data_IF_941433088204
#
_entry.id   IF_941433088204
#
_cell.length_a   1.000
_cell.length_b   1.000
_cell.length_c   1.000
_cell.angle_alpha   90.00
_cell.angle_beta   90.00
_cell.angle_gamma   90.00
#
_symmetry.space_group_name_H-M   'P 1'
#
loop_
_entity.id
_entity.type
_entity.pdbx_description
1 polymer ?
#
# COMPACT_ATOMS: atom_id res chain seq x y z
N UNK A 1 1.00 -7.44 4.41
CA UNK A 1 1.41 -7.67 3.39
C UNK A 1 1.09 -7.61 2.19
N UNK A 2 0.24 -8.76 1.60
CA UNK A 2 0.12 -9.61 0.15
C UNK A 2 -0.74 -8.72 -0.33
N UNK A 3 -2.00 -7.93 1.01
CA UNK A 3 -3.18 -6.91 0.74
C UNK A 3 -2.62 -5.78 -0.47
N UNK A 4 -1.76 -5.04 0.95
CA UNK A 4 -1.01 -4.07 0.55
C UNK A 4 -0.15 -4.31 -1.13
N UNK A 5 0.80 -5.71 -1.21
CA UNK A 5 0.88 -5.30 -2.93
C UNK A 5 -0.19 -5.66 -3.63
N UNK A 6 -1.45 -6.14 -3.80
CA UNK A 6 -2.03 -5.82 -4.59
C UNK A 6 -2.86 -4.80 -4.79
N UNK A 7 -2.93 -4.03 -4.09
CA UNK A 7 -3.27 -2.73 -3.82
C UNK A 7 -2.33 -1.44 -4.56
N UNK A 8 -1.15 -1.83 -4.28
CA UNK A 8 0.28 -1.20 -4.69
C UNK A 8 0.19 -1.69 -6.18
N UNK A 9 0.31 -2.70 -6.86
CA UNK A 9 0.19 -3.22 -8.08
C UNK A 9 -0.91 -2.33 -8.53
N UNK A 10 -2.08 -2.87 -8.72
CA UNK A 10 -3.08 -1.83 -9.02
C UNK A 10 -3.12 -0.48 -8.98
N UNK A 11 -2.75 0.21 -8.12
CA UNK A 11 -2.38 1.79 -7.50
C UNK A 11 -1.34 2.13 -8.81
N UNK A 12 -0.17 1.45 -9.44
CA UNK A 12 0.51 1.69 -10.23
C UNK A 12 -0.22 1.40 -11.65
N UNK A 13 -0.62 0.63 -11.83
CA UNK A 13 -1.44 0.19 -13.36
C UNK A 13 -2.31 1.66 -13.13
N UNK A 14 -3.51 2.02 -12.65
CA UNK A 14 -4.19 2.77 -12.55
C UNK A 14 -3.78 4.65 -12.79
N UNK A 15 -2.25 4.28 -12.28
CA UNK A 15 -1.33 5.13 -12.18
C UNK A 15 -0.72 5.73 -13.64
N UNK A 16 -0.46 4.42 -14.28
CA UNK A 16 0.57 4.59 -15.14
C UNK A 16 -0.61 4.85 -16.77
N UNK A 17 -1.94 4.26 -16.62
CA UNK A 17 -2.83 5.23 -17.50
C UNK A 17 -3.95 6.33 -17.13
N UNK A 18 -2.98 6.67 -16.05
CA UNK A 18 -3.79 8.15 -15.43
C UNK A 18 -2.75 9.25 -15.95
N UNK A 19 -1.63 9.28 -16.41
CA UNK A 19 -0.24 9.84 -17.33
C UNK A 19 -1.79 10.79 -18.33
N UNK A 20 -0.67 11.87 -18.57
CA UNK A 20 -1.33 12.73 -19.52
C UNK A 20 -0.60 12.13 -21.12
N UNK A 21 0.96 11.57 -20.64
CA UNK A 21 1.13 11.15 -21.67
C UNK A 21 0.85 9.60 -22.23
N UNK A 22 -0.08 9.10 -21.52
CA UNK A 22 -0.60 7.53 -22.22
C UNK A 22 -1.82 7.84 -23.42
N UNK A 23 -2.04 7.11 -23.80
CA UNK A 23 -2.51 7.35 -25.37
C UNK A 23 -4.03 6.39 -25.06
N UNK A 24 -3.87 6.08 -23.64
CA UNK A 24 -5.18 5.22 -23.34
C UNK A 24 -6.09 6.04 -22.96
N UNK A 25 -7.37 6.13 -23.17
CA UNK A 25 -8.94 6.78 -22.94
C UNK A 25 -8.88 8.06 -23.08
N UNK A 26 -8.04 8.99 -24.54
CA UNK A 26 -7.24 10.53 -24.73
C UNK A 26 -9.05 10.92 -24.95
N UNK A 27 -9.97 10.39 -25.56
CA UNK A 27 -11.29 11.05 -25.38
C UNK A 27 -11.71 11.42 -24.47
N UNK A 28 -11.82 11.25 -22.80
CA UNK A 28 -11.88 11.83 -22.03
C UNK A 28 -11.13 12.01 -20.71
N UNK A 29 -10.36 13.33 -21.04
CA UNK A 29 -9.25 13.57 -19.86
C UNK A 29 -9.98 14.13 -18.17
N UNK A 30 -11.00 14.11 -18.06
CA UNK A 30 -11.93 13.64 -17.11
C UNK A 30 -11.83 12.76 -16.52
N UNK A 31 -11.55 11.11 -17.38
CA UNK A 31 -11.34 9.53 -16.48
C UNK A 31 -10.33 9.79 -16.21
N UNK A 32 -9.35 10.45 -17.35
CA UNK A 32 -7.88 10.34 -16.74
C UNK A 32 -7.18 10.74 -15.52
N UNK A 33 -7.56 12.32 -15.18
CA UNK A 33 -8.02 12.78 -13.70
C UNK A 33 -8.28 11.73 -12.32
N UNK A 34 -9.47 11.03 -13.21
CA UNK A 34 -10.14 10.50 -11.90
C UNK A 34 -9.38 9.26 -11.60
N UNK A 35 -8.51 8.45 -12.93
CA UNK A 35 -7.96 7.73 -12.50
C UNK A 35 -6.50 7.56 -11.80
N UNK A 36 -5.74 9.09 -12.46
CA UNK A 36 -4.91 9.17 -11.69
C UNK A 36 -4.95 9.24 -10.37
N UNK A 37 -5.93 10.26 -9.30
CA UNK A 37 -5.95 9.94 -8.22
C UNK A 37 -6.79 9.18 -7.59
N UNK A 38 -7.49 7.95 -8.21
CA UNK A 38 -8.04 6.90 -7.91
C UNK A 38 -6.45 6.19 -7.51
N UNK A 39 -5.87 5.91 -8.40
CA UNK A 39 -4.47 5.60 -8.33
C UNK A 39 -3.40 5.85 -6.97
N UNK A 40 -3.00 7.45 -6.77
CA UNK A 40 -2.88 7.72 -5.81
C UNK A 40 -3.35 7.41 -4.41
N UNK A 41 -4.72 7.29 -4.39
CA UNK A 41 -5.16 7.13 -3.23
C UNK A 41 -4.91 5.41 -2.55
N UNK A 42 -5.35 4.90 -4.03
CA UNK A 42 -5.00 2.88 -3.46
C UNK A 42 -3.85 3.11 -2.85
N UNK A 43 -2.11 3.51 -3.88
CA UNK A 43 -1.39 3.45 -3.30
C UNK A 43 -0.68 3.88 -2.00
N UNK A 44 -1.25 5.40 -1.41
CA UNK A 44 -1.39 5.55 0.16
C UNK A 44 -2.23 4.60 1.09
N UNK A 45 -3.19 4.09 0.81
CA UNK A 45 -3.87 2.93 1.34
C UNK A 45 -2.43 1.69 1.55
N UNK A 46 -2.48 1.21 0.57
CA UNK A 46 -1.29 0.00 0.62
C UNK A 46 -0.29 0.43 1.65
N UNK A 47 0.50 1.61 1.38
CA UNK A 47 1.14 2.21 2.30
C UNK A 47 1.04 2.17 3.20
N UNK A 48 -0.42 2.90 4.17
CA UNK A 48 -0.49 2.20 5.49
C UNK A 48 -1.01 1.11 6.05
N UNK A 49 -1.49 0.17 5.16
CA UNK A 49 -1.86 -0.93 5.22
C UNK A 49 -0.07 -1.88 5.81
N UNK A 50 0.70 -1.76 4.94
CA UNK A 50 2.12 -2.22 5.43
C UNK A 50 3.13 -2.10 6.04
N UNK A 51 2.21 -0.48 6.42
CA UNK A 51 3.42 0.12 7.94
C UNK A 51 2.80 -0.21 9.16
N UNK A 52 1.27 -0.56 8.75
CA UNK A 52 0.61 -1.32 10.22
C UNK A 52 0.85 -2.67 10.62
N UNK A 53 1.65 -3.20 9.33
CA UNK A 53 1.82 -4.68 9.74
C UNK A 53 3.06 -4.92 10.35
N UNK A 54 4.32 -4.00 9.62
CA UNK A 54 5.67 -4.14 10.25
C UNK A 54 5.43 -3.23 11.41
N UNK A 55 5.07 -2.49 11.94
CA UNK A 55 4.63 -2.07 13.14
C UNK A 55 3.99 -3.18 14.46
N UNK A 56 3.54 -3.62 13.90
CA UNK A 56 2.74 -4.72 14.41
C UNK A 56 3.93 -5.99 14.51
N UNK A 57 4.64 -6.47 13.68
CA UNK A 57 5.09 -7.34 14.16
C UNK A 57 6.51 -6.93 14.75
N UNK A 58 7.03 -5.89 14.92
CA UNK A 58 8.05 -5.60 15.45
C UNK A 58 7.77 -5.22 17.19
N UNK A 59 6.16 -4.45 17.54
CA UNK A 59 5.39 -4.28 18.32
C UNK A 59 5.60 -5.54 18.98
N UNK A 60 4.98 -6.81 18.73
CA UNK A 60 5.24 -7.94 19.08
C UNK A 60 6.37 -8.31 19.92
N UNK A 61 7.81 -8.55 18.87
CA UNK A 61 9.12 -8.76 19.48
C UNK A 61 9.36 -8.13 20.39
N UNK A 62 9.07 -6.55 20.44
CA UNK A 62 9.51 -5.98 21.65
C UNK A 62 8.98 -6.01 22.49
N UNK A 63 7.33 -6.67 22.91
CA UNK A 63 6.99 -6.89 23.76
C UNK A 63 7.11 -8.42 24.63
N UNK A 64 7.34 -9.28 23.62
CA UNK A 64 8.15 -10.72 24.26
C UNK A 64 9.57 -10.85 24.71
N UNK A 65 10.44 -9.29 24.43
CA UNK A 65 11.55 -9.32 24.86
C UNK A 65 11.84 -9.03 25.86
N UNK A 66 10.89 -8.12 26.15
CA UNK A 66 10.67 -7.11 27.73
C UNK A 66 9.26 -8.38 28.62
N UNK A 67 9.08 -9.58 28.24
CA UNK A 67 8.15 -10.12 28.54
C UNK A 67 8.95 -10.88 29.88
N UNK A 68 8.55 -10.92 31.24
CA UNK A 68 9.68 -11.77 32.54
C UNK A 68 9.20 -13.57 32.05
N UNK A 69 7.80 -13.14 31.45
CA UNK A 69 7.53 -15.03 31.81
C UNK A 69 7.44 -15.42 29.91
N UNK A 70 8.15 -14.90 29.50
CA UNK A 70 8.63 -15.40 28.16
C UNK A 70 9.17 -16.72 28.19
N UNK A 71 9.04 -17.84 27.83
CA UNK A 71 9.14 -19.42 27.84
C UNK A 71 10.32 -19.43 26.90
N UNK A 72 10.51 -18.75 25.79
CA UNK A 72 10.78 -18.96 24.70
C UNK A 72 12.67 -18.62 24.94
N UNK A 73 13.89 -19.44 24.44
CA UNK A 73 15.04 -19.48 24.61
C UNK A 73 15.35 -18.17 24.14
N UNK A 74 15.97 -16.97 25.37
CA UNK A 74 16.57 -15.49 25.01
C UNK A 74 17.88 -15.83 23.88
#
# INVERSE_FOLDING_TARGET
MISALVLGFLGLLCGMVGLQCTKVADDNPNAKVKLAVLGGCMFVLAGICSMVTVSWYAFNITRDFFNPLFVGTK
#
